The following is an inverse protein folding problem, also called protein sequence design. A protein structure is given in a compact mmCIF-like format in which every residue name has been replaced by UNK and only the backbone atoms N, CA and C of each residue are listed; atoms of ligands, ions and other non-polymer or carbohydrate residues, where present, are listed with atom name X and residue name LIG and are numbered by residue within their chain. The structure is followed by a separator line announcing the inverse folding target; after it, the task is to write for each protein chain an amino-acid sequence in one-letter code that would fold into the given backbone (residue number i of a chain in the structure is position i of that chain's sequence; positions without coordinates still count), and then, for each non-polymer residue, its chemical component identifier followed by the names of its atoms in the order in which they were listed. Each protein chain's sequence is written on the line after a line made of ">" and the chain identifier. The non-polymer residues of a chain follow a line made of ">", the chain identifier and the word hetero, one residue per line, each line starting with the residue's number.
data_IF_102105508610
#
_entry.id   IF_102105508610
#
_cell.length_a   1.000
_cell.length_b   1.000
_cell.length_c   1.000
_cell.angle_alpha   90.00
_cell.angle_beta   90.00
_cell.angle_gamma   90.00
#
_symmetry.space_group_name_H-M   'P 1'
#
loop_
_entity.id
_entity.type
_entity.pdbx_description
1 polymer ?
#
# COMPACT_ATOMS: atom_id res chain seq x y z
N UNK A 1 2.43 14.18 9.48
CA UNK A 1 1.08 14.24 8.25
C UNK A 1 0.30 13.88 7.97
N UNK A 2 -0.94 14.53 7.80
CA UNK A 2 -2.03 13.58 7.54
C UNK A 2 -2.23 12.89 6.08
N UNK A 3 -2.99 11.84 6.75
CA UNK A 3 -3.08 10.55 5.70
C UNK A 3 -4.54 11.23 5.21
N UNK A 4 -5.08 10.93 4.06
CA UNK A 4 -6.73 12.11 3.30
C UNK A 4 -6.64 11.00 2.61
N UNK A 5 -8.43 10.92 1.48
CA UNK A 5 -8.76 10.24 0.70
C UNK A 5 -8.21 11.02 -0.54
N UNK A 6 -7.72 10.24 -1.36
CA UNK A 6 -7.49 10.66 -2.93
C UNK A 6 -8.94 11.11 -3.67
N UNK A 7 -8.74 12.24 -4.01
CA UNK A 7 -9.89 13.09 -4.28
C UNK A 7 -9.11 13.82 -5.60
N UNK A 8 -10.74 14.26 -6.78
CA UNK A 8 -10.22 14.59 -8.20
C UNK A 8 -8.89 15.69 -7.95
N UNK A 9 -8.92 16.76 -6.97
CA UNK A 9 -8.29 17.99 -6.62
C UNK A 9 -6.52 17.14 -6.36
N UNK A 10 -6.87 16.34 -5.71
CA UNK A 10 -4.90 15.79 -5.44
C UNK A 10 -4.26 15.29 -6.87
N UNK A 11 -5.38 15.23 -8.09
CA UNK A 11 -4.64 14.39 -9.52
C UNK A 11 -3.35 15.35 -9.65
N UNK A 12 -2.60 16.30 -10.19
CA UNK A 12 -1.84 16.82 -10.05
C UNK A 12 -0.40 16.95 -8.80
N UNK A 13 -0.82 16.75 -8.01
CA UNK A 13 0.26 16.48 -7.18
C UNK A 13 0.68 14.96 -6.77
N UNK A 14 -0.34 14.35 -7.11
CA UNK A 14 0.00 12.82 -7.41
C UNK A 14 0.50 12.42 -8.53
N UNK A 15 0.54 13.07 -9.84
CA UNK A 15 1.19 12.97 -10.88
C UNK A 15 2.55 13.36 -10.96
N UNK A 16 2.74 14.31 -10.53
CA UNK A 16 4.39 15.31 -9.65
C UNK A 16 5.15 14.04 -8.73
N UNK A 17 3.85 13.48 -7.95
CA UNK A 17 4.81 12.07 -6.91
C UNK A 17 5.55 11.51 -7.93
N UNK A 18 4.53 10.68 -8.83
CA UNK A 18 4.89 9.77 -9.23
C UNK A 18 5.99 10.04 -10.46
N UNK A 19 6.18 10.87 -10.80
CA UNK A 19 6.60 11.43 -11.94
C UNK A 19 8.70 12.10 -11.00
N UNK A 20 8.40 12.17 -9.68
CA UNK A 20 9.80 12.60 -9.36
C UNK A 20 10.11 10.97 -8.38
N UNK A 21 9.61 10.22 -9.10
CA UNK A 21 9.86 8.70 -8.49
C UNK A 21 11.10 8.41 -9.17
N UNK A 22 12.30 8.01 -8.35
CA UNK A 22 13.60 7.04 -9.33
C UNK A 22 12.69 5.78 -10.39
N UNK A 23 13.60 5.45 -11.01
CA UNK A 23 12.95 4.42 -12.33
C UNK A 23 12.78 3.36 -11.93
N UNK A 24 13.56 3.08 -10.63
CA UNK A 24 13.99 1.81 -9.85
C UNK A 24 12.62 1.74 -9.10
N UNK A 25 12.39 2.59 -8.91
CA UNK A 25 11.36 2.52 -7.80
C UNK A 25 9.99 2.03 -8.84
N UNK A 26 9.50 3.12 -9.66
CA UNK A 26 8.64 3.19 -10.57
C UNK A 26 8.39 1.91 -11.15
N UNK A 27 9.59 0.63 -11.61
CA UNK A 27 9.73 -0.19 -12.04
C UNK A 27 9.01 -1.79 -11.35
N UNK A 28 8.43 -1.10 -10.15
CA UNK A 28 7.65 -2.38 -9.43
C UNK A 28 6.59 -1.90 -8.90
N UNK A 29 6.05 -0.79 -9.60
CA UNK A 29 4.47 -0.14 -9.54
C UNK A 29 3.71 -1.11 -10.44
N UNK A 30 2.82 -1.65 -10.38
CA UNK A 30 2.31 -2.40 -11.74
C UNK A 30 0.98 -1.81 -12.95
N UNK A 31 0.97 -0.63 -12.54
CA UNK A 31 0.38 0.69 -13.35
C UNK A 31 0.85 1.15 -13.60
N UNK A 32 0.56 2.11 -14.72
CA UNK A 32 0.99 3.23 -15.47
C UNK A 32 1.00 4.69 -14.76
N UNK A 33 1.38 4.51 -13.68
CA UNK A 33 1.75 6.17 -12.84
C UNK A 33 1.72 7.04 -13.46
N UNK A 34 2.24 7.08 -14.05
CA UNK A 34 2.96 8.37 -14.97
C UNK A 34 1.90 8.98 -16.05
N UNK A 35 0.85 8.20 -16.46
CA UNK A 35 -0.67 8.54 -17.37
C UNK A 35 -1.45 9.25 -16.47
N UNK A 36 -1.82 10.32 -17.16
CA UNK A 36 -2.83 11.46 -16.16
C UNK A 36 -3.93 10.66 -16.41
N UNK A 37 -4.31 9.88 -17.22
CA UNK A 37 -5.90 9.19 -17.63
C UNK A 37 -6.00 8.25 -16.31
N UNK A 38 -4.99 7.29 -15.94
CA UNK A 38 -5.10 6.52 -14.53
C UNK A 38 -5.15 7.57 -13.69
N UNK A 39 -4.41 8.34 -13.28
CA UNK A 39 -4.58 8.97 -12.12
C UNK A 39 -5.62 9.91 -12.20
N UNK A 40 -6.33 10.37 -13.00
CA UNK A 40 -7.54 10.92 -13.25
C UNK A 40 -8.90 9.87 -12.61
N UNK A 41 -8.82 8.71 -13.48
CA UNK A 41 -9.90 7.92 -12.80
C UNK A 41 -10.28 7.07 -11.74
N UNK A 42 -8.67 7.01 -10.98
CA UNK A 42 -8.10 6.82 -9.97
C UNK A 42 -8.99 7.79 -8.82
N UNK A 43 -9.09 8.79 -8.62
CA UNK A 43 -9.27 10.40 -8.24
C UNK A 43 -10.88 10.10 -8.21
N UNK A 44 -11.38 10.13 -9.65
CA UNK A 44 -12.91 9.54 -10.12
C UNK A 44 -13.68 8.52 -8.89
N UNK A 45 -12.73 7.48 -8.61
CA UNK A 45 -13.23 6.18 -7.81
C UNK A 45 -13.65 5.17 -8.77
N UNK A 46 -13.29 5.49 -10.08
CA UNK A 46 -14.12 4.75 -11.32
C UNK A 46 -13.65 2.86 -10.85
N UNK A 47 -12.77 3.00 -10.25
CA UNK A 47 -12.51 1.31 -10.21
C UNK A 47 -13.09 0.73 -8.89
N UNK A 48 -13.57 1.49 -7.97
CA UNK A 48 -13.71 1.06 -6.47
C UNK A 48 -13.01 0.68 -5.75
N UNK A 49 -11.12 1.33 -5.94
CA UNK A 49 -10.33 1.42 -5.09
C UNK A 49 -10.13 2.14 -4.06
N UNK A 50 -9.71 1.72 -3.09
CA UNK A 50 -9.96 2.98 -1.79
C UNK A 50 -8.23 3.47 -1.76
N UNK A 51 -7.73 4.31 -1.97
CA UNK A 51 -6.41 5.33 -2.01
C UNK A 51 -6.64 6.47 -1.16
N UNK A 52 -5.36 6.55 -0.23
CA UNK A 52 -5.41 7.31 0.55
C UNK A 52 -3.79 8.07 0.18
N UNK A 53 -3.22 9.30 0.67
CA UNK A 53 -2.06 10.05 0.49
C UNK A 53 -1.81 10.71 1.72
N UNK A 54 -0.54 10.40 1.94
CA UNK A 54 0.25 11.97 2.77
C UNK A 54 0.60 12.69 2.39
N UNK A 55 0.15 13.67 2.90
CA UNK A 55 0.19 15.30 2.48
C UNK A 55 1.10 16.07 3.34
N UNK A 56 2.27 17.00 2.80
CA UNK A 56 2.68 18.06 3.33
C UNK A 56 2.88 19.10 2.29
N UNK A 57 2.28 20.11 3.11
CA UNK A 57 2.21 21.52 2.33
C UNK A 57 1.60 21.16 0.91
N UNK A 58 0.48 20.78 0.16
CA UNK A 58 0.13 20.38 -1.00
C UNK A 58 1.00 18.99 -1.83
N UNK A 59 1.94 18.95 -1.08
CA UNK A 59 2.82 17.53 -1.83
C UNK A 59 2.82 16.15 -1.64
N UNK A 60 2.59 15.24 -2.39
CA UNK A 60 1.83 14.07 -1.59
C UNK A 60 3.56 13.41 -1.21
N UNK A 61 3.75 12.72 -0.37
CA UNK A 61 4.80 12.39 0.37
C UNK A 61 4.37 10.74 0.40
N UNK A 62 3.70 10.30 0.17
CA UNK A 62 3.10 8.63 0.20
C UNK A 62 2.00 8.16 -0.71
N UNK A 63 1.62 7.83 -0.64
CA UNK A 63 0.63 6.89 -1.66
C UNK A 63 0.47 5.48 -1.07
N UNK A 64 -1.15 4.79 -0.76
CA UNK A 64 -1.42 3.53 -0.39
C UNK A 64 -2.57 3.25 -0.94
N UNK A 65 -3.19 2.28 -1.30
CA UNK A 65 -3.97 1.90 -2.33
C UNK A 65 -4.66 0.32 -1.28
N UNK A 66 -5.71 -0.09 -0.87
CA UNK A 66 -5.98 -1.07 -0.94
C UNK A 66 -7.32 -1.95 -1.82
N UNK A 67 -7.13 -2.38 -2.43
CA UNK A 67 -7.76 -3.55 -3.58
C UNK A 67 -8.48 -4.59 -2.96
N UNK A 68 -9.70 -4.52 -3.06
CA UNK A 68 -10.64 -5.88 -2.51
C UNK A 68 -10.55 -6.38 -4.11
N UNK A 69 -9.66 -7.92 -3.87
CA UNK A 69 -9.80 -9.00 -4.70
C UNK A 69 -11.24 -9.13 -5.09
N UNK A 70 -11.43 -9.62 -6.58
CA UNK A 70 -12.67 -10.16 -7.00
C UNK A 70 -13.26 -11.18 -6.47
N UNK A 71 -14.76 -11.79 -6.65
CA UNK A 71 -15.13 -12.78 -6.81
C UNK A 71 -14.84 -13.87 -5.57
N UNK A 72 -14.45 -15.18 -5.71
CA UNK A 72 -13.91 -16.25 -4.71
C UNK A 72 -12.90 -16.04 -3.59
N UNK A 73 -12.31 -14.36 -4.04
CA UNK A 73 -11.28 -13.96 -2.94
C UNK A 73 -11.82 -12.50 -2.67
N UNK A 74 -13.19 -12.03 -2.49
CA UNK A 74 -13.65 -10.66 -2.02
C UNK A 74 -13.08 -10.70 -0.71
N UNK A 75 -13.12 -11.68 0.31
CA UNK A 75 -12.59 -11.40 1.67
C UNK A 75 -11.23 -11.03 1.92
N UNK A 76 -10.54 -11.24 0.62
CA UNK A 76 -8.86 -10.61 0.51
C UNK A 76 -8.48 -9.32 0.17
N UNK A 77 -7.71 -8.73 0.70
CA UNK A 77 -7.53 -7.17 0.02
C UNK A 77 -5.89 -7.26 0.15
N UNK A 78 -5.38 -6.59 -1.38
CA UNK A 78 -3.86 -6.20 -1.20
C UNK A 78 -4.03 -4.62 -1.21
N UNK A 79 -2.67 -4.62 -0.67
CA UNK A 79 -2.31 -3.05 -0.19
C UNK A 79 -1.08 -2.87 -1.13
N UNK A 80 -1.13 -1.92 -1.40
CA UNK A 80 0.06 -1.26 -2.57
C UNK A 80 0.45 -0.01 -1.95
N UNK A 81 2.02 0.13 -1.10
CA UNK A 81 2.39 1.55 -0.59
C UNK A 81 3.64 1.48 -1.60
N UNK A 82 3.54 3.48 -1.59
CA UNK A 82 5.02 4.20 -1.93
C UNK A 82 5.00 5.17 -1.40
N UNK A 83 5.77 5.21 -0.92
CA UNK A 83 6.89 6.43 -0.20
C UNK A 83 8.12 7.29 -0.74
N UNK A 84 7.93 8.35 -0.91
CA UNK A 84 8.58 9.35 -1.24
C UNK A 84 10.44 9.31 -1.37
N UNK A 85 11.21 9.11 -1.64
CA UNK A 85 12.74 8.89 -1.19
C UNK A 85 13.06 9.64 -0.22
N UNK A 86 12.98 11.00 -0.32
CA UNK A 86 13.16 11.98 0.75
C UNK A 86 12.48 11.47 2.13
N UNK A 87 11.70 10.99 2.27
CA UNK A 87 10.47 10.87 3.47
C UNK A 87 11.12 9.14 4.03
N UNK A 88 11.57 8.65 3.24
CA UNK A 88 11.71 6.93 3.84
C UNK A 88 12.52 7.18 5.43
N UNK A 89 12.32 6.28 6.16
CA UNK A 89 13.34 6.19 6.91
C UNK A 89 12.44 6.63 8.50
N UNK A 90 11.66 7.79 8.30
CA UNK A 90 10.97 8.31 9.12
C UNK A 90 9.57 7.79 9.92
N UNK A 91 9.22 6.57 9.60
CA UNK A 91 8.02 6.01 10.44
C UNK A 91 6.71 6.24 8.71
N UNK A 92 6.46 6.89 8.05
CA UNK A 92 5.57 7.17 7.17
C UNK A 92 5.39 6.14 6.60
N UNK A 93 5.99 5.15 5.91
CA UNK A 93 5.43 3.87 5.26
C UNK A 93 4.86 3.01 6.02
N UNK A 94 5.13 2.49 7.42
CA UNK A 94 4.44 2.48 8.86
C UNK A 94 3.22 2.99 8.58
N UNK A 95 2.96 4.39 9.17
CA UNK A 95 1.73 4.74 9.41
C UNK A 95 1.06 4.98 8.19
N UNK A 96 0.82 4.62 6.64
CA UNK A 96 0.19 4.51 5.62
C UNK A 96 -0.26 3.36 5.46
N UNK A 97 1.02 1.67 5.80
CA UNK A 97 0.61 0.86 5.81
C UNK A 97 -0.23 0.03 7.02
N UNK A 98 -0.06 0.56 8.29
CA UNK A 98 -1.49 0.45 9.46
C UNK A 98 -2.49 1.05 9.18
N UNK A 99 -2.56 2.72 8.46
CA UNK A 99 -4.00 3.18 7.65
C UNK A 99 -4.55 2.31 7.57
N UNK A 100 -3.78 1.99 6.11
CA UNK A 100 -4.64 0.82 5.04
C UNK A 100 -4.96 -0.94 6.16
N UNK A 101 -4.34 -1.09 6.46
CA UNK A 101 -4.64 -2.03 7.49
C UNK A 101 -5.87 -1.86 8.19
N UNK A 102 -6.01 -0.82 9.36
CA UNK A 102 -7.21 -0.66 9.78
C UNK A 102 -8.28 -0.61 8.95
N UNK A 103 -8.48 0.47 7.94
CA UNK A 103 -9.47 0.63 6.85
C UNK A 103 -9.85 -0.79 6.26
N UNK A 104 -9.25 -1.88 6.03
CA UNK A 104 -9.07 -3.32 5.68
C UNK A 104 -9.73 -3.72 6.49
N UNK A 105 -9.58 -4.01 7.68
CA UNK A 105 -10.49 -4.38 8.63
C UNK A 105 -12.08 -4.05 8.79
N UNK A 106 -12.12 -3.18 9.08
CA UNK A 106 -13.09 -2.09 9.26
C UNK A 106 -14.08 -2.33 7.92
N UNK A 107 -13.81 -2.80 6.75
CA UNK A 107 -14.77 -2.85 6.01
C UNK A 107 -14.90 -4.52 5.20
N UNK A 108 -14.42 -5.43 6.86
CA UNK A 108 -14.54 -6.61 6.41
C UNK A 108 -13.75 -7.87 6.15
N UNK A 109 -12.88 -6.99 5.42
CA UNK A 109 -11.69 -8.18 5.00
C UNK A 109 -11.32 -8.83 5.96
N UNK A 110 -11.17 -10.24 5.73
CA UNK A 110 -10.22 -11.62 6.60
C UNK A 110 -8.80 -11.64 6.53
N UNK A 111 -8.44 -11.22 5.46
CA UNK A 111 -6.62 -11.20 5.03
C UNK A 111 -6.75 -9.97 3.97
N UNK A 112 -5.41 -10.00 4.55
CA UNK A 112 -4.53 -8.80 3.84
C UNK A 112 -3.26 -9.46 3.26
N UNK A 113 -2.85 -9.07 1.99
CA UNK A 113 -1.70 -9.07 1.51
C UNK A 113 -1.10 -8.34 0.96
N UNK A 114 0.42 -8.75 1.18
CA UNK A 114 1.30 -7.41 0.29
C UNK A 114 2.26 -7.95 -0.83
N UNK A 115 2.55 -7.63 -2.04
CA UNK A 115 3.39 -8.00 -2.64
C UNK A 115 4.55 -7.21 -2.51
N UNK A 116 5.53 -7.73 -2.30
CA UNK A 116 7.28 -7.17 -1.73
C UNK A 116 8.47 -7.65 -3.10
N UNK A 117 9.22 -7.33 -3.32
CA UNK A 117 10.22 -7.71 -4.27
C UNK A 117 11.09 -8.09 -3.44
N UNK A 118 11.36 -9.12 -3.52
CA UNK A 118 12.40 -10.27 -2.44
C UNK A 118 13.72 -9.47 -1.99
N UNK A 119 14.11 -8.49 -2.71
CA UNK A 119 15.38 -7.65 -2.58
C UNK A 119 15.32 -6.17 -1.35
N UNK A 120 13.86 -6.15 -1.26
CA UNK A 120 13.36 -5.08 -0.68
C UNK A 120 13.35 -5.24 1.00
N UNK A 121 14.54 -5.40 1.20
CA UNK A 121 14.33 -5.52 2.70
C UNK A 121 13.74 -4.75 3.26
N UNK A 122 13.76 -3.43 3.35
CA UNK A 122 13.04 -2.73 4.13
C UNK A 122 11.50 -2.41 4.24
N UNK A 123 10.56 -3.21 2.85
CA UNK A 123 9.69 -2.86 3.07
C UNK A 123 9.34 -4.71 3.55
N UNK A 124 9.92 -5.59 3.23
CA UNK A 124 9.50 -6.49 3.91
C UNK A 124 9.67 -6.60 5.68
N UNK A 125 10.73 -5.93 6.08
CA UNK A 125 10.56 -5.41 7.61
C UNK A 125 9.72 -4.58 7.97
N UNK A 126 8.83 -3.77 7.80
CA UNK A 126 7.91 -3.30 7.60
C UNK A 126 6.81 -3.76 7.51
N UNK A 127 6.30 -4.39 6.75
CA UNK A 127 5.18 -5.45 7.00
C UNK A 127 5.31 -6.78 8.14
N UNK A 128 6.12 -6.90 7.94
CA UNK A 128 6.23 -7.97 9.52
C UNK A 128 6.30 -7.87 10.58
N UNK A 129 7.06 -6.54 10.40
CA UNK A 129 6.73 -5.47 12.00
C UNK A 129 4.77 -5.16 12.30
N UNK A 130 4.16 -5.17 11.24
CA UNK A 130 3.03 -4.76 11.38
C UNK A 130 2.21 -6.42 11.19
N UNK A 131 2.60 -7.24 11.54
CA UNK A 131 2.25 -9.09 11.60
C UNK A 131 1.73 -9.27 10.19
N UNK A 132 2.49 -9.27 9.41
CA UNK A 132 2.12 -9.62 7.96
C UNK A 132 3.13 -11.17 7.94
N UNK A 133 3.00 -12.05 7.43
CA UNK A 133 4.26 -13.25 7.57
C UNK A 133 4.03 -14.21 6.10
N UNK A 134 5.77 -14.62 5.58
CA UNK A 134 5.77 -14.94 4.72
C UNK A 134 4.72 -16.06 3.86
N UNK A 135 3.97 -16.10 2.94
CA UNK A 135 2.86 -17.09 2.52
C UNK A 135 3.27 -17.55 1.17
N UNK A 136 4.11 -16.84 0.12
CA UNK A 136 4.90 -17.74 -1.26
C UNK A 136 6.35 -16.91 -1.49
N UNK A 137 7.00 -17.85 -2.14
CA UNK A 137 7.90 -16.91 -2.87
C UNK A 137 8.00 -17.34 -4.55
N UNK A 138 7.34 -16.45 -5.29
CA UNK A 138 6.93 -16.81 -6.53
C UNK A 138 8.70 -15.83 -7.31
N UNK A 139 9.65 -17.38 -7.86
CA UNK A 139 10.74 -17.21 -8.64
C UNK A 139 10.62 -16.70 -10.27
N UNK A 140 11.49 -15.70 -10.40
CA UNK A 140 11.45 -14.93 -11.37
C UNK A 140 10.01 -14.17 -11.89
N UNK A 141 9.03 -14.02 -11.00
CA UNK A 141 7.65 -13.34 -10.90
C UNK A 141 7.77 -11.85 -11.79
N UNK A 142 8.95 -11.36 -11.61
CA UNK A 142 9.10 -9.73 -12.02
C UNK A 142 9.71 -9.98 -13.01
N UNK A 143 9.46 -8.90 -14.31
CA UNK A 143 10.68 -8.38 -14.73
C UNK A 143 10.74 -7.16 -14.85
N UNK A 144 11.69 -6.47 -14.61
CA UNK A 144 12.01 -4.82 -14.26
C UNK A 144 12.66 -4.73 -15.64
N UNK A 145 12.54 -3.27 -15.49
CA UNK A 145 12.80 -2.44 -17.18
C UNK A 145 13.81 -2.66 -17.78
N UNK A 146 14.97 -2.89 -16.98
CA UNK A 146 16.52 -3.81 -17.33
C UNK A 146 16.13 -5.02 -18.10
N UNK A 147 15.06 -5.61 -17.90
CA UNK A 147 14.61 -6.95 -18.57
C UNK A 147 14.92 -7.95 -17.54
N UNK A 148 15.91 -7.57 -16.54
CA UNK A 148 15.84 -8.51 -14.93
C UNK A 148 15.31 -9.23 -14.90
N UNK A 149 15.02 -10.69 -14.50
CA UNK A 149 13.91 -11.41 -13.51
C UNK A 149 14.28 -11.40 -11.89
N UNK A 150 13.31 -10.79 -11.39
CA UNK A 150 13.88 -10.73 -9.89
C UNK A 150 12.08 -11.73 -9.18
N UNK A 151 12.62 -11.76 -7.85
CA UNK A 151 11.46 -12.81 -6.91
C UNK A 151 10.72 -11.99 -6.27
N UNK A 152 9.11 -12.23 -6.22
CA UNK A 152 8.29 -11.65 -5.65
C UNK A 152 8.01 -12.64 -4.16
N UNK A 153 8.20 -11.98 -3.33
CA UNK A 153 7.60 -12.12 -1.69
C UNK A 153 6.04 -11.91 -1.69
N UNK A 154 5.00 -13.24 -1.71
CA UNK A 154 4.06 -12.43 -0.97
C UNK A 154 3.90 -12.82 0.29
N UNK A 155 3.63 -11.72 1.06
CA UNK A 155 2.85 -11.48 2.80
C UNK A 155 1.92 -11.56 2.96
N UNK A 156 0.99 -12.47 3.77
CA UNK A 156 -0.20 -12.11 4.76
C UNK A 156 -0.66 -12.06 5.85
N UNK A 157 -1.82 -11.24 6.03
CA UNK A 157 -2.02 -11.07 7.44
C UNK A 157 -3.41 -11.80 7.98
N UNK A 158 -3.64 -12.65 8.55
CA UNK A 158 -4.58 -13.08 8.57
C UNK A 158 -5.53 -12.83 9.81
N UNK A 159 -6.50 -11.56 10.02
CA UNK A 159 -6.95 -11.38 10.89
C UNK A 159 -7.88 -12.25 12.10
N UNK A 160 -8.18 -13.11 12.09
CA UNK A 160 -8.39 -13.97 12.90
C UNK A 160 -7.04 -14.85 14.09
N UNK A 161 -5.89 -14.69 13.35
CA UNK A 161 -5.27 -15.37 13.78
C UNK A 161 -3.93 -14.59 14.42
N UNK A 162 -4.58 -13.25 14.36
CA UNK A 162 -3.44 -12.40 14.52
C UNK A 162 -3.55 -11.21 15.69
N UNK A 163 -5.38 -11.19 15.80
CA UNK A 163 -5.72 -10.22 16.56
C UNK A 163 -4.83 -9.94 17.99
N UNK A 164 -4.30 -10.67 18.65
CA UNK A 164 -3.06 -10.43 19.60
C UNK A 164 -1.80 -9.83 19.22
N UNK A 165 -1.39 -9.97 17.95
CA UNK A 165 -0.37 -9.51 17.08
C UNK A 165 -0.51 -7.94 17.32
N UNK A 166 -1.69 -7.54 16.55
CA UNK A 166 -2.31 -6.38 16.11
C UNK A 166 -2.24 -5.29 17.07
N UNK A 167 -2.84 -5.81 18.65
CA UNK A 167 -3.25 -5.04 19.82
C UNK A 167 -1.60 -5.02 19.95
N UNK A 168 -0.28 -5.95 19.89
CA UNK A 168 1.32 -5.89 20.37
C UNK A 168 1.61 -4.42 19.49
N UNK A 169 1.03 -4.42 17.99
CA UNK A 169 1.84 -3.19 17.05
C UNK A 169 0.67 -1.80 17.52
N UNK A 170 -0.76 -1.91 17.89
CA UNK A 170 -1.33 -0.92 18.35
C UNK A 170 -2.84 -0.69 17.25
N UNK A 171 -2.59 -1.29 16.70
CA UNK A 171 -3.96 -1.56 15.27
C UNK A 171 -4.99 -1.84 15.65
N UNK A 172 -5.19 -2.41 16.78
CA UNK A 172 -6.32 -2.39 17.91
C UNK A 172 -7.41 -1.69 17.96
N UNK A 173 -6.16 -0.84 18.54
CA UNK A 173 -6.55 0.67 19.13
C UNK A 173 -7.31 1.10 18.58
N UNK A 174 -6.68 1.28 17.27
CA UNK A 174 -8.01 2.23 16.03
C UNK A 174 -8.89 2.07 15.59
N UNK A 175 -9.51 0.43 15.52
CA UNK A 175 -10.37 -0.28 15.71
C UNK A 175 -11.24 0.07 16.62
N UNK A 176 -11.34 0.83 17.76
CA UNK A 176 -12.14 0.83 19.03
C UNK A 176 -12.72 2.10 19.07
N UNK A 177 -11.76 3.12 17.68
CA UNK A 177 -12.19 4.49 18.07
C UNK A 177 -13.35 5.16 17.17
N UNK A 178 -14.52 5.52 18.24
CA UNK A 178 -15.51 6.29 17.46
C UNK A 178 -15.69 7.28 16.40
N UNK A 179 -15.66 6.72 15.13
CA UNK A 179 -15.67 7.75 14.11
C UNK A 179 -16.46 9.28 14.89
N UNK A 180 -15.24 10.15 15.19
CA UNK A 180 -15.81 11.78 15.71
C UNK A 180 -16.12 12.72 14.75
#
# INVERSE_FOLDING_TARGET
>A
MPIVDLVPGHCDALLRFFEALPEGDRTFIKEEVTDPSTVRSWAAGEDGVRRWLSMDGGDVCGYVALYRLPGWSDHVGEIRLVVAPGRRGGGLGRELARHAVVQGLGSGLAKLVVEVVAEQGAALALFTGLGFSGEALLRDHIRDRSGQLRDLMVLAHHVGETWSGMATVGVAEDLDRPEG
#
